data_IF_755313658823
#
_entry.id   IF_755313658823
#
_cell.length_a   1.000
_cell.length_b   1.000
_cell.length_c   1.000
_cell.angle_alpha   90.00
_cell.angle_beta   90.00
_cell.angle_gamma   90.00
#
_symmetry.space_group_name_H-M   'P 1'
#
loop_
_entity.id
_entity.type
_entity.pdbx_description
1 polymer ?
#
# COMPACT_ATOMS: atom_id res chain seq x y z
N UNK A 1 -15.72 -12.15 3.10
CA UNK A 1 -13.60 -11.78 3.07
C UNK A 1 -13.40 -10.34 2.35
N UNK A 2 -12.99 -10.16 3.27
CA UNK A 2 -12.51 -8.31 2.94
C UNK A 2 -11.84 -8.88 1.91
N UNK A 3 -11.70 -7.52 1.04
CA UNK A 3 -10.80 -7.20 -0.26
C UNK A 3 -10.22 -5.72 0.11
N UNK A 4 -9.22 -5.47 0.22
CA UNK A 4 -8.34 -4.60 0.34
C UNK A 4 -7.12 -4.20 -1.16
N UNK A 5 -6.71 -3.49 -1.34
CA UNK A 5 -6.19 -2.98 -2.67
C UNK A 5 -5.05 -1.93 -1.83
N UNK A 6 -4.05 -1.92 -2.61
CA UNK A 6 -2.97 -0.84 -2.08
C UNK A 6 -1.90 -0.71 -3.17
N UNK A 7 -1.12 0.23 -3.12
CA UNK A 7 -0.33 0.72 -3.94
C UNK A 7 1.13 0.51 -3.57
N UNK A 8 1.67 -0.21 -4.70
CA UNK A 8 3.44 0.43 -4.79
C UNK A 8 3.75 1.63 -5.88
N UNK A 9 3.84 2.67 -5.23
CA UNK A 9 4.22 3.67 -5.89
C UNK A 9 5.55 4.19 -5.84
N UNK A 10 5.80 4.08 -7.06
CA UNK A 10 7.66 4.24 -6.81
C UNK A 10 7.66 5.48 -7.49
N UNK A 11 9.33 6.28 -7.12
CA UNK A 11 9.91 7.63 -7.67
C UNK A 11 11.36 7.48 -7.10
N UNK A 12 12.17 7.80 -7.86
CA UNK A 12 13.47 7.56 -8.35
C UNK A 12 14.24 6.16 -7.60
N UNK A 13 13.20 5.61 -7.85
CA UNK A 13 13.75 4.43 -6.86
C UNK A 13 13.58 3.91 -5.91
N UNK A 14 12.68 4.34 -4.82
CA UNK A 14 11.95 4.52 -3.47
C UNK A 14 10.50 3.95 -4.14
N UNK A 15 9.99 3.64 -2.50
CA UNK A 15 8.41 3.71 -2.53
C UNK A 15 7.97 4.78 -1.74
N UNK A 16 7.01 4.47 -1.70
CA UNK A 16 6.33 5.75 -0.85
C UNK A 16 5.26 4.79 0.39
N UNK A 17 5.80 4.80 1.46
CA UNK A 17 5.55 3.79 3.08
C UNK A 17 4.68 4.82 3.72
N UNK A 18 3.26 4.29 4.01
CA UNK A 18 2.59 5.61 5.40
C UNK A 18 2.74 4.53 6.83
N UNK A 19 2.60 5.31 7.76
CA UNK A 19 2.95 5.31 9.09
C UNK A 19 1.13 5.12 9.45
N UNK A 20 0.38 4.44 10.21
CA UNK A 20 -1.14 4.51 10.69
C UNK A 20 -1.00 5.64 12.27
N UNK A 21 -1.78 6.21 12.27
CA UNK A 21 -2.07 6.83 12.74
C UNK A 21 -2.09 6.59 14.45
N UNK A 22 -1.68 7.18 15.29
CA UNK A 22 -2.31 6.72 17.09
C UNK A 22 -3.57 6.78 17.00
N UNK A 23 -4.08 5.86 17.79
CA UNK A 23 -5.50 5.65 17.93
C UNK A 23 -6.60 4.80 17.11
N UNK A 24 -5.79 4.49 15.95
CA UNK A 24 -6.27 3.63 14.85
C UNK A 24 -6.04 2.32 15.27
N UNK A 25 -6.25 1.19 14.85
CA UNK A 25 -6.04 -0.23 14.87
C UNK A 25 -4.82 -0.20 14.27
N UNK A 26 -3.86 -1.15 15.00
CA UNK A 26 -2.63 -1.17 14.58
C UNK A 26 -1.90 0.12 14.14
N UNK A 27 -2.24 0.80 15.40
CA UNK A 27 -1.44 2.32 15.42
C UNK A 27 0.25 2.07 15.25
N UNK A 28 0.96 3.16 14.78
CA UNK A 28 2.20 3.59 14.33
C UNK A 28 2.42 2.21 13.91
N UNK A 29 2.11 1.60 12.85
CA UNK A 29 2.49 0.46 12.01
C UNK A 29 2.97 1.15 10.73
N UNK A 30 3.82 0.31 9.76
CA UNK A 30 3.99 0.82 8.64
C UNK A 30 2.58 0.02 7.74
N UNK A 31 2.21 0.88 6.31
CA UNK A 31 1.67 0.11 5.36
C UNK A 31 1.50 0.71 3.95
N UNK A 32 1.23 0.23 2.61
CA UNK A 32 1.32 1.00 1.89
C UNK A 32 -0.23 1.34 1.72
N UNK A 33 0.06 2.51 0.78
CA UNK A 33 -1.52 3.57 0.78
C UNK A 33 -2.33 2.58 0.26
N UNK A 34 -3.84 2.78 0.55
CA UNK A 34 -4.74 2.13 -0.13
C UNK A 34 -5.53 1.71 0.74
N UNK A 35 -7.03 0.97 0.49
CA UNK A 35 -7.72 0.39 1.55
C UNK A 35 -8.88 -0.74 0.98
N UNK A 36 -10.38 -0.32 1.69
CA UNK A 36 -11.05 -1.52 1.59
C UNK A 36 -11.56 -0.76 0.21
N UNK A 37 -12.02 -2.15 -0.22
CA UNK A 37 -13.01 -2.08 -1.77
C UNK A 37 -14.60 -1.87 -1.27
N UNK A 38 -15.12 -1.21 -1.85
CA UNK A 38 -16.68 -0.75 -1.57
C UNK A 38 -17.62 -1.76 -2.79
N UNK A 39 -18.91 -2.08 -1.99
CA UNK A 39 -19.70 -2.11 -3.37
C UNK A 39 -19.92 -1.74 -4.33
N UNK A 40 -19.57 -2.41 -5.62
CA UNK A 40 -19.67 -1.37 -6.83
C UNK A 40 -19.01 -0.97 -7.74
N UNK A 41 -17.49 -1.19 -6.67
CA UNK A 41 -15.94 -0.51 -7.49
C UNK A 41 -15.38 -1.85 -7.77
N UNK A 42 -14.93 -1.00 -9.09
CA UNK A 42 -13.46 -2.41 -9.17
C UNK A 42 -12.61 -2.42 -8.41
N UNK A 43 -11.54 -2.71 -8.24
CA UNK A 43 -10.40 -2.93 -7.83
C UNK A 43 -9.82 -1.18 -8.02
N UNK A 44 -9.26 -1.06 -9.22
CA UNK A 44 -8.81 -0.53 -9.85
C UNK A 44 -9.46 0.83 -9.30
N UNK A 45 -10.91 1.44 -9.37
CA UNK A 45 -11.59 2.60 -9.05
C UNK A 45 -11.31 2.54 -7.57
N UNK A 46 -11.36 1.73 -6.94
CA UNK A 46 -11.84 1.56 -5.02
C UNK A 46 -9.91 2.29 -4.46
N UNK A 47 -9.05 1.96 -5.60
CA UNK A 47 -7.33 1.96 -5.36
C UNK A 47 -7.32 3.98 -5.48
N UNK A 48 -7.83 4.04 -6.80
CA UNK A 48 -7.74 5.89 -6.99
C UNK A 48 -8.87 5.91 -6.67
N UNK A 49 -9.90 6.18 -5.62
CA UNK A 49 -10.64 6.91 -4.75
C UNK A 49 -9.65 7.08 -3.36
N UNK A 50 -9.29 5.54 -3.01
CA UNK A 50 -8.24 6.10 -1.68
C UNK A 50 -7.13 6.60 -1.78
N UNK A 51 -6.31 6.25 -2.63
CA UNK A 51 -4.98 7.43 -3.04
C UNK A 51 -5.57 8.84 -3.03
N UNK A 52 -6.85 8.78 -3.64
CA UNK A 52 -7.31 10.47 -3.76
C UNK A 52 -7.24 10.95 -2.46
N UNK A 53 -7.89 10.20 -1.46
CA UNK A 53 -8.45 10.77 -0.14
C UNK A 53 -7.66 10.60 0.47
N UNK A 54 -6.46 9.98 0.72
CA UNK A 54 -5.17 9.79 1.84
C UNK A 54 -4.65 10.46 1.56
N UNK A 55 -3.93 10.29 -0.13
CA UNK A 55 -2.69 11.77 -0.62
C UNK A 55 -2.71 12.64 -1.02
N UNK A 56 -4.09 12.77 -1.86
CA UNK A 56 -4.59 14.56 -2.48
C UNK A 56 -4.24 14.35 -4.08
N UNK A 57 -3.96 13.18 -4.58
CA UNK A 57 -3.65 13.42 -6.19
C UNK A 57 -3.93 12.16 -6.78
N UNK A 58 -4.42 12.70 -7.97
CA UNK A 58 -4.55 11.04 -8.23
C UNK A 58 -4.00 10.36 -9.27
N UNK A 59 -4.22 9.28 -9.48
CA UNK A 59 -3.51 7.84 -9.72
C UNK A 59 -3.72 7.32 -10.92
N UNK A 60 -2.62 6.83 -11.61
CA UNK A 60 -3.07 5.79 -12.99
C UNK A 60 -2.63 4.74 -12.16
N UNK A 61 -3.63 3.55 -12.53
CA UNK A 61 -3.58 2.25 -11.67
C UNK A 61 -3.13 1.54 -12.84
N UNK A 62 -1.49 0.33 -12.44
CA UNK A 62 -0.89 -0.57 -13.07
C UNK A 62 -1.58 -1.49 -13.22
N UNK A 63 -0.45 -2.94 -13.28
CA UNK A 63 -0.36 -3.91 -13.11
C UNK A 63 -0.50 -4.75 -11.98
N UNK A 64 -1.58 -5.61 -11.41
CA UNK A 64 -1.54 -6.09 -9.69
C UNK A 64 -0.47 -7.19 -9.88
N UNK A 65 0.66 -6.84 -8.97
CA UNK A 65 1.63 -7.39 -8.86
C UNK A 65 2.14 -8.46 -7.65
N UNK A 66 1.49 -8.33 -6.34
CA UNK A 66 1.40 -9.34 -5.45
C UNK A 66 0.04 -9.19 -4.68
N UNK A 67 -0.62 -10.58 -4.31
CA UNK A 67 -1.95 -10.64 -3.76
C UNK A 67 -1.83 -12.00 -2.72
N UNK A 68 -2.24 -11.58 -1.44
CA UNK A 68 -2.34 -12.31 0.02
C UNK A 68 -3.78 -12.70 0.84
N UNK A 69 -3.84 -13.63 1.34
CA UNK A 69 -4.76 -13.51 2.43
C UNK A 69 -3.81 -13.73 3.65
N UNK A 70 -4.79 -12.97 4.21
CA UNK A 70 -4.35 -12.81 5.94
C UNK A 70 -5.73 -12.54 6.80
N UNK A 71 -5.50 -13.68 7.80
CA UNK A 71 -6.12 -13.88 8.72
C UNK A 71 -5.58 -13.09 10.30
N UNK A 72 -6.15 -11.80 10.46
CA UNK A 72 -6.33 -11.04 11.59
C UNK A 72 -7.39 -11.39 12.88
N UNK A 73 -6.92 -12.04 13.97
CA UNK A 73 -7.60 -13.00 15.08
C UNK A 73 -8.48 -11.44 15.77
N UNK A 74 -8.61 -9.90 15.40
CA UNK A 74 -9.48 -9.27 15.86
C UNK A 74 -10.44 -9.20 14.50
N UNK A 75 -10.49 -9.55 13.53
CA UNK A 75 -11.52 -9.85 12.05
C UNK A 75 -12.25 -10.64 12.09
N UNK A 76 -13.31 -10.59 11.71
CA UNK A 76 -14.71 -11.92 11.92
C UNK A 76 -14.54 -12.75 10.47
N UNK A 77 -12.92 -11.66 9.39
CA UNK A 77 -13.34 -12.81 8.20
C UNK A 77 -12.32 -12.68 7.68
N UNK A 78 -11.00 -13.21 6.77
CA UNK A 78 -10.36 -13.03 6.32
C UNK A 78 -9.80 -11.76 5.32
N UNK A 79 -8.98 -11.24 5.18
CA UNK A 79 -8.59 -10.27 4.75
C UNK A 79 -7.91 -10.75 3.10
N UNK A 80 -8.45 -9.85 2.04
CA UNK A 80 -8.00 -10.78 0.55
C UNK A 80 -7.01 -8.94 0.35
N UNK A 81 -5.61 -9.10 0.16
CA UNK A 81 -4.80 -7.90 0.08
C UNK A 81 -4.51 -8.10 -1.17
N UNK A 82 -4.80 -7.16 -2.12
CA UNK A 82 -4.14 -7.06 -3.67
C UNK A 82 -3.49 -5.86 -3.60
N UNK A 83 -1.85 -5.77 -4.39
CA UNK A 83 -1.02 -4.65 -4.51
C UNK A 83 -1.10 -4.62 -5.64
N UNK A 84 -1.29 -3.20 -6.50
CA UNK A 84 -0.80 -2.30 -7.56
C UNK A 84 -0.02 -1.79 -7.83
N UNK A 85 0.81 -1.69 -9.05
CA UNK A 85 1.89 -0.79 -9.55
C UNK A 85 0.79 0.57 -9.39
N UNK A 86 1.24 1.79 -9.03
CA UNK A 86 0.71 2.88 -9.28
C UNK A 86 1.98 4.23 -9.40
N UNK A 87 1.21 4.56 -10.47
CA UNK A 87 1.63 6.22 -10.69
C UNK A 87 0.89 7.48 -10.31
N UNK A 88 1.82 8.71 -9.59
CA UNK A 88 0.67 9.93 -9.57
C UNK A 88 0.88 10.81 -10.32
N UNK A 89 -0.70 11.61 -10.26
CA UNK A 89 -0.09 12.77 -11.11
C UNK A 89 -1.05 13.93 -10.30
N UNK A 90 -0.57 14.85 -10.06
CA UNK A 90 0.90 15.09 -10.11
C UNK A 90 1.47 14.30 -8.97
N UNK A 91 2.54 14.42 -9.30
CA UNK A 91 3.63 13.34 -8.42
C UNK A 91 3.70 13.40 -6.72
N UNK A 92 3.84 14.56 -6.88
CA UNK A 92 3.21 15.42 -5.21
C UNK A 92 2.57 15.05 -4.55
N UNK A 93 2.51 14.65 -3.54
CA UNK A 93 1.52 13.96 -2.72
C UNK A 93 1.69 14.80 -1.39
N UNK A 94 0.47 14.65 -0.65
CA UNK A 94 -0.23 15.37 0.63
C UNK A 94 -0.61 14.77 1.61
N UNK A 95 -0.18 14.66 2.56
CA UNK A 95 -0.22 13.49 3.99
C UNK A 95 -1.71 13.87 4.93
N UNK A 96 -2.82 13.51 4.17
CA UNK A 96 -4.25 13.56 4.68
C UNK A 96 -4.69 13.38 6.11
N UNK A 97 -4.11 11.81 5.45
CA UNK A 97 -4.66 10.89 7.17
C UNK A 97 -3.66 10.38 7.85
N UNK A 98 -2.37 10.02 7.63
CA UNK A 98 -1.21 9.03 8.25
C UNK A 98 -0.38 10.08 9.61
N UNK A 99 0.03 9.51 10.22
CA UNK A 99 1.18 9.81 10.81
C UNK A 99 2.69 10.60 10.82
N UNK A 100 2.92 9.71 9.64
CA UNK A 100 4.22 10.27 8.70
C UNK A 100 3.79 9.00 7.25
N UNK A 101 4.43 9.91 5.94
CA UNK A 101 4.55 9.41 4.78
C UNK A 101 5.83 9.56 4.44
N UNK A 102 6.90 8.32 4.25
CA UNK A 102 8.41 8.37 3.59
C UNK A 102 8.32 7.23 2.23
N UNK A 103 9.63 8.39 1.46
CA UNK A 103 10.09 7.64 0.20
C UNK A 103 11.15 6.65 1.00
N UNK A 104 10.88 4.96 0.69
CA UNK A 104 12.21 4.27 1.18
C UNK A 104 12.52 3.34 -0.19
N UNK A 105 13.56 3.04 0.06
CA UNK A 105 14.55 2.20 -0.98
C UNK A 105 14.17 1.23 -0.63
N UNK A 106 13.44 -0.42 -1.67
CA UNK A 106 12.76 -1.73 -1.33
C UNK A 106 14.27 -2.44 -0.07
N UNK A 107 14.99 -2.18 -0.25
CA UNK A 107 16.14 -2.80 0.47
C UNK A 107 16.08 -2.31 2.18
N UNK A 108 15.61 -1.21 2.45
CA UNK A 108 15.01 -0.75 3.90
C UNK A 108 14.19 -1.04 4.51
N UNK A 109 12.91 -1.52 3.51
CA UNK A 109 11.77 -1.61 4.07
C UNK A 109 11.69 -2.41 5.75
N UNK A 110 12.66 -3.28 5.75
CA UNK A 110 12.48 -4.29 6.77
C UNK A 110 12.85 -3.71 8.07
N UNK A 111 13.46 -2.41 7.94
CA UNK A 111 13.91 -1.48 9.37
C UNK A 111 12.21 -1.07 9.64
N UNK A 112 11.51 -1.08 9.32
CA UNK A 112 10.34 -0.54 9.53
C UNK A 112 9.23 -1.72 9.93
N UNK A 113 7.99 -0.99 11.14
CA UNK A 113 7.18 -2.70 11.71
C UNK A 113 6.28 -2.32 11.20
N UNK A 114 6.08 -3.38 9.59
CA UNK A 114 5.03 -2.93 8.52
C UNK A 114 3.98 -4.24 9.37
N UNK A 115 2.97 -3.81 8.92
CA UNK A 115 1.88 -4.54 9.40
C UNK A 115 2.11 -6.31 8.55
N UNK A 116 1.22 -7.48 9.93
CA UNK A 116 1.65 -8.70 9.29
C UNK A 116 1.32 -8.90 8.07
N UNK A 117 0.38 -8.68 7.33
CA UNK A 117 -0.38 -8.87 6.21
C UNK A 117 0.46 -8.70 5.19
N UNK A 118 1.58 -7.22 5.52
CA UNK A 118 2.91 -7.12 4.44
C UNK A 118 4.09 -7.79 4.35
N UNK A 119 4.32 -8.29 5.56
CA UNK A 119 5.75 -9.16 5.81
C UNK A 119 6.70 -9.98 4.61
N UNK A 120 5.86 -10.66 4.14
CA UNK A 120 6.23 -11.44 2.71
C UNK A 120 6.41 -10.82 2.14
N UNK A 121 5.47 -10.02 1.39
CA UNK A 121 5.78 -8.70 0.33
C UNK A 121 7.10 -7.91 0.59
N UNK A 122 7.16 -7.28 1.49
CA UNK A 122 8.03 -6.67 2.71
C UNK A 122 9.90 -7.64 2.12
N UNK A 123 9.38 -8.82 2.44
CA UNK A 123 11.08 -9.42 1.99
C UNK A 123 11.26 -9.78 0.81
N UNK A 124 9.81 -9.79 -0.02
CA UNK A 124 10.42 -10.20 -1.40
C UNK A 124 10.95 -9.04 -2.00
N UNK A 125 10.27 -7.89 -1.69
CA UNK A 125 10.97 -6.77 -2.24
C UNK A 125 12.22 -6.25 -1.73
N UNK A 126 12.84 -6.16 -0.46
CA UNK A 126 14.10 -6.21 -0.03
C UNK A 126 15.09 -7.02 -0.62
N UNK A 127 14.92 -8.38 -0.84
CA UNK A 127 15.86 -8.98 -1.44
C UNK A 127 15.55 -9.07 -3.06
N UNK A 128 14.68 -8.49 -3.80
CA UNK A 128 14.72 -8.43 -4.89
C UNK A 128 14.19 -9.52 -5.58
N UNK A 129 13.43 -10.36 -4.65
CA UNK A 129 12.76 -11.32 -5.60
C UNK A 129 11.44 -11.01 -6.18
N UNK A 130 11.00 -10.24 -5.81
CA UNK A 130 9.69 -9.14 -6.69
C UNK A 130 9.92 -7.90 -7.04
N UNK A 131 10.17 -7.58 -8.31
CA UNK A 131 10.29 -6.06 -8.97
C UNK A 131 9.27 -5.47 -9.45
N UNK A 132 9.00 -4.10 -8.89
CA UNK A 132 7.80 -3.84 -8.61
C UNK A 132 7.87 -2.57 -10.06
N UNK A 133 7.30 -2.53 -10.73
CA UNK A 133 7.08 -1.31 -11.89
C UNK A 133 8.15 -1.58 -12.72
N UNK A 134 8.14 -1.26 -14.10
CA UNK A 134 8.72 -1.43 -14.68
C UNK A 134 10.32 -1.10 -15.05
N UNK A 135 10.16 -1.05 -15.50
CA UNK A 135 11.74 -1.80 -15.84
C UNK A 135 12.07 -0.13 -16.92
N UNK A 136 12.02 -0.65 -16.64
CA UNK A 136 12.48 0.27 -17.62
C UNK A 136 12.25 0.80 -18.10
#
# INVERSE_FOLDING_TARGET
MITVVAALIRDNGKLLVCQRKRGTSFAMMWEFPGGKVKPGETLEQALVRELEEELGTKATIGSEVYRAQHRYAELSAPIELIFFHAELNPRSVRNLVFEEILWREPSSLPELNFLPADKELIEKLASGTLLFGDRK
#
